data_IF_430191421999
#
_entry.id   IF_430191421999
#
_cell.length_a   1.000
_cell.length_b   1.000
_cell.length_c   1.000
_cell.angle_alpha   90.00
_cell.angle_beta   90.00
_cell.angle_gamma   90.00
#
_symmetry.space_group_name_H-M   'P 1'
#
loop_
_entity.id
_entity.type
_entity.pdbx_description
1 polymer ?
#
# COMPACT_ATOMS: atom_id res chain seq x y z
N UNK A 1 -14.03 3.56 -14.57
CA UNK A 1 -12.71 2.96 -13.63
C UNK A 1 -11.45 3.90 -13.91
N UNK A 2 -10.83 3.78 -12.72
CA UNK A 2 -9.71 5.22 -13.38
C UNK A 2 -8.54 4.07 -12.60
N UNK A 3 -7.20 3.68 -12.82
CA UNK A 3 -6.48 3.65 -12.55
C UNK A 3 -4.93 3.87 -12.79
N UNK A 4 -4.14 3.76 -12.30
CA UNK A 4 -2.75 4.24 -12.35
C UNK A 4 -1.66 3.12 -11.48
N UNK A 5 -0.07 2.81 -11.95
CA UNK A 5 0.29 2.03 -11.56
C UNK A 5 1.95 2.86 -11.46
N UNK A 6 2.68 2.02 -10.58
CA UNK A 6 4.33 2.78 -10.81
C UNK A 6 5.11 1.50 -10.22
N UNK A 7 6.26 1.22 -11.07
CA UNK A 7 7.16 0.21 -10.80
C UNK A 7 8.44 0.48 -10.93
N UNK A 8 9.14 0.16 -9.77
CA UNK A 8 10.76 0.29 -10.15
C UNK A 8 11.72 -1.05 -9.48
N UNK A 9 12.81 -1.04 -10.26
CA UNK A 9 13.77 -2.24 -9.73
C UNK A 9 15.04 -2.01 -8.86
N UNK A 10 15.22 -2.46 -8.14
CA UNK A 10 16.21 -2.49 -6.68
C UNK A 10 16.51 -3.61 -6.63
N UNK A 11 18.00 -3.28 -6.23
CA UNK A 11 19.01 -4.31 -5.39
C UNK A 11 18.68 -4.34 -4.01
N UNK A 12 18.56 -3.31 -3.76
CA UNK A 12 18.56 -2.81 -2.25
C UNK A 12 17.94 -3.67 -1.22
N UNK A 13 16.53 -4.50 -1.89
CA UNK A 13 15.93 -4.84 -0.62
C UNK A 13 16.06 -6.09 -1.36
N UNK A 14 15.45 -7.59 -0.31
CA UNK A 14 14.68 -8.44 -0.78
C UNK A 14 13.36 -8.25 -0.86
N UNK A 15 12.49 -9.66 -1.30
CA UNK A 15 11.12 -9.64 -1.55
C UNK A 15 10.85 -9.88 -0.02
N UNK A 16 11.60 -10.93 1.01
CA UNK A 16 11.32 -11.08 2.41
C UNK A 16 11.23 -9.82 3.28
N UNK A 17 12.25 -9.11 2.99
CA UNK A 17 12.94 -7.79 3.74
C UNK A 17 11.46 -6.85 3.32
N UNK A 18 11.07 -6.44 2.15
CA UNK A 18 9.73 -5.63 1.81
C UNK A 18 8.71 -6.21 2.32
N UNK A 19 8.45 -7.79 2.47
CA UNK A 19 6.83 -7.95 3.20
C UNK A 19 6.49 -8.13 4.33
N UNK A 20 8.20 -8.42 4.86
CA UNK A 20 8.21 -7.58 6.67
C UNK A 20 7.69 -6.53 6.72
N UNK A 21 8.60 -5.98 6.38
CA UNK A 21 7.76 -4.45 6.20
C UNK A 21 6.93 -4.18 6.48
N UNK A 22 5.56 -4.48 5.16
CA UNK A 22 4.28 -4.04 4.86
C UNK A 22 3.25 -5.09 6.05
N UNK A 23 3.58 -5.97 6.26
CA UNK A 23 3.14 -6.83 7.30
C UNK A 23 3.39 -6.81 8.58
N UNK A 24 3.95 -6.06 9.04
CA UNK A 24 4.10 -5.28 10.23
C UNK A 24 3.57 -3.62 10.22
N UNK A 25 1.96 -3.80 10.07
CA UNK A 25 1.09 -2.54 9.81
C UNK A 25 1.21 -1.97 10.91
N UNK A 26 1.55 -2.25 12.60
CA UNK A 26 1.58 -1.16 13.75
C UNK A 26 2.50 -0.22 13.35
N UNK A 27 3.79 -0.91 12.82
CA UNK A 27 4.46 -0.20 12.89
C UNK A 27 5.30 0.74 11.57
N UNK A 28 3.87 0.80 10.57
CA UNK A 28 4.07 1.74 9.38
C UNK A 28 4.15 3.35 9.21
N UNK A 29 3.65 3.52 10.66
CA UNK A 29 4.16 5.42 11.40
C UNK A 29 5.52 5.24 11.84
N UNK A 30 6.86 4.28 11.77
CA UNK A 30 7.68 4.81 11.87
C UNK A 30 8.29 5.09 10.35
N UNK A 31 8.26 4.39 9.76
CA UNK A 31 8.46 4.48 7.92
C UNK A 31 7.62 5.49 7.21
N UNK A 32 6.30 5.87 7.51
CA UNK A 32 5.64 6.69 6.65
C UNK A 32 5.07 7.95 7.45
N UNK A 33 5.63 8.80 7.04
CA UNK A 33 5.12 10.22 7.94
C UNK A 33 4.58 10.97 7.49
N UNK A 34 3.16 10.01 6.44
CA UNK A 34 1.79 10.15 6.35
C UNK A 34 1.14 9.68 7.24
N UNK A 35 1.53 8.41 8.01
CA UNK A 35 0.63 8.14 8.52
C UNK A 35 0.76 8.39 10.22
N UNK A 36 -0.50 8.77 10.99
CA UNK A 36 -0.77 9.08 12.31
C UNK A 36 -0.52 7.47 12.77
N UNK A 37 -1.27 6.53 12.83
CA UNK A 37 -0.79 5.32 13.06
C UNK A 37 -2.03 4.38 12.05
N UNK A 38 -1.43 2.97 11.97
CA UNK A 38 -2.04 1.95 11.80
C UNK A 38 -2.28 0.81 12.76
N UNK A 39 -3.31 0.11 13.22
CA UNK A 39 -3.64 -0.77 13.86
C UNK A 39 -4.43 -1.86 13.15
N UNK A 40 -4.02 -2.99 13.33
CA UNK A 40 -4.04 -4.57 12.89
C UNK A 40 -3.83 -5.69 13.94
N UNK A 41 -5.54 -5.87 14.46
CA UNK A 41 -5.15 -7.24 15.48
C UNK A 41 -5.07 -8.23 14.84
N UNK A 42 -4.31 -9.01 15.00
CA UNK A 42 -4.22 -10.35 14.14
C UNK A 42 -2.78 -10.69 13.19
N UNK A 43 -3.31 -11.44 12.26
CA UNK A 43 -2.65 -11.61 11.70
C UNK A 43 -2.68 -10.82 10.03
N UNK A 44 -1.59 -10.41 9.26
CA UNK A 44 -1.69 -9.95 7.86
C UNK A 44 -2.13 -10.76 7.06
N UNK A 45 -3.23 -11.54 6.43
CA UNK A 45 -3.88 -12.29 5.77
C UNK A 45 -5.44 -12.12 4.80
N UNK A 46 -5.62 -12.52 4.35
CA UNK A 46 -6.57 -12.36 3.09
C UNK A 46 -8.09 -12.77 4.04
N UNK A 47 -9.40 -11.58 3.89
CA UNK A 47 -10.38 -11.66 5.21
C UNK A 47 -10.10 -10.74 6.26
N UNK A 48 -8.63 -10.65 6.89
CA UNK A 48 -8.38 -9.16 8.02
C UNK A 48 -8.49 -8.01 7.68
N UNK A 49 -8.70 -7.01 8.47
CA UNK A 49 -8.63 -5.61 8.05
C UNK A 49 -7.73 -4.98 9.32
N UNK A 50 -7.34 -3.67 8.96
CA UNK A 50 -6.62 -2.40 9.82
C UNK A 50 -7.16 -1.56 9.85
N UNK A 51 -7.28 -0.57 10.74
CA UNK A 51 -7.49 0.97 10.91
C UNK A 51 -6.35 1.55 10.35
N UNK A 52 -6.62 2.61 9.54
CA UNK A 52 -5.67 3.39 9.01
C UNK A 52 -5.78 4.68 9.35
N UNK A 53 -4.77 5.83 10.03
CA UNK A 53 -5.49 7.11 10.33
C UNK A 53 -4.16 8.21 9.47
N UNK A 54 -4.35 8.91 8.66
CA UNK A 54 -3.01 9.47 7.90
C UNK A 54 -3.52 11.22 8.64
N UNK A 55 -2.34 11.59 9.01
CA UNK A 55 -2.34 13.36 9.07
C UNK A 55 -3.21 13.60 8.87
N UNK A 56 -4.01 14.35 9.98
CA UNK A 56 -5.08 15.45 9.35
C UNK A 56 -6.44 14.67 8.74
N UNK A 57 -6.62 13.39 8.48
CA UNK A 57 -7.46 13.02 8.36
C UNK A 57 -8.62 11.78 9.49
N UNK A 58 -9.19 11.63 9.33
CA UNK A 58 -10.32 10.98 9.70
C UNK A 58 -9.53 8.91 9.76
N UNK A 59 -9.91 8.57 10.86
CA UNK A 59 -9.85 6.58 10.86
C UNK A 59 -10.29 6.48 9.46
N UNK A 60 -9.50 5.48 8.79
CA UNK A 60 -9.94 4.68 7.47
C UNK A 60 -10.04 2.98 8.09
N UNK A 61 -10.68 2.60 7.06
CA UNK A 61 -10.86 0.94 7.60
C UNK A 61 -10.28 0.24 6.01
N UNK A 62 -9.10 -0.47 6.45
CA UNK A 62 -8.80 -1.13 4.53
C UNK A 62 -8.83 -2.84 5.26
N UNK A 63 -9.05 -3.62 3.98
CA UNK A 63 -9.97 -4.78 4.67
C UNK A 63 -8.93 -5.05 3.26
N UNK A 64 -8.38 -6.63 3.63
CA UNK A 64 -7.08 -7.77 2.68
C UNK A 64 -7.95 -8.11 1.93
N UNK A 65 -7.83 -8.23 0.85
CA UNK A 65 -8.84 -9.11 -0.27
C UNK A 65 -7.80 -9.96 -0.13
N UNK A 66 -6.59 -10.20 -0.89
CA UNK A 66 -5.57 -11.27 -0.87
C UNK A 66 -4.39 -10.65 -0.56
N UNK A 67 -3.61 -12.06 0.08
CA UNK A 67 -2.54 -11.78 1.00
C UNK A 67 -1.78 -13.20 0.33
N UNK A 68 -0.32 -12.97 -0.73
CA UNK A 68 0.44 -14.14 -0.93
C UNK A 68 1.83 -14.16 -0.41
N UNK A 69 2.50 -14.01 0.69
CA UNK A 69 3.32 -14.07 1.71
C UNK A 69 4.66 -13.81 0.07
N UNK A 70 5.33 -13.20 0.44
CA UNK A 70 6.33 -12.28 0.03
C UNK A 70 6.42 -12.18 -1.67
N UNK A 71 4.90 -12.56 -2.34
CA UNK A 71 4.48 -12.19 -3.53
C UNK A 71 3.75 -10.54 -3.39
N UNK A 72 2.64 -10.77 -3.16
CA UNK A 72 1.62 -9.65 -3.66
C UNK A 72 0.73 -9.31 -2.20
N UNK A 73 0.17 -8.45 -2.19
CA UNK A 73 -1.31 -7.85 -1.53
C UNK A 73 -2.18 -7.14 -1.88
N UNK A 74 -3.40 -6.92 -1.87
CA UNK A 74 -4.52 -6.55 -2.39
C UNK A 74 -5.28 -5.51 -1.21
N UNK A 75 -5.92 -4.75 -1.28
CA UNK A 75 -6.16 -4.16 -0.07
C UNK A 75 -7.45 -3.50 -0.84
N UNK A 76 -8.34 -3.21 -0.13
CA UNK A 76 -9.46 -1.94 -0.35
C UNK A 76 -9.94 -1.62 0.71
N UNK A 77 -10.35 -0.12 0.57
CA UNK A 77 -10.76 1.26 0.88
C UNK A 77 -12.24 1.76 0.41
N UNK A 78 -13.28 1.59 1.11
CA UNK A 78 -14.67 1.50 0.60
C UNK A 78 -14.88 3.34 1.13
N UNK A 79 -15.42 4.24 -0.45
CA UNK A 79 -16.07 5.55 0.25
C UNK A 79 -17.25 5.49 -0.16
N UNK A 80 -17.76 6.63 0.16
CA UNK A 80 -19.18 6.70 -0.47
C UNK A 80 -19.21 6.71 -1.99
N UNK A 81 -20.10 5.46 -2.67
CA UNK A 81 -20.13 5.45 -3.62
C UNK A 81 -18.34 5.15 -4.60
N UNK A 82 -18.03 4.50 -4.14
CA UNK A 82 -16.61 4.51 -4.72
C UNK A 82 -15.63 3.09 -4.05
N UNK A 83 -14.92 2.73 -4.79
CA UNK A 83 -13.65 2.00 -3.52
C UNK A 83 -12.70 2.38 -4.54
N UNK A 84 -11.28 2.02 -3.31
CA UNK A 84 -10.40 2.06 -3.85
C UNK A 84 -9.23 1.14 -3.71
N UNK A 85 -9.23 0.18 -4.97
CA UNK A 85 -8.23 -1.01 -4.90
C UNK A 85 -6.70 -0.19 -4.43
N UNK A 86 -5.83 -1.26 -3.79
CA UNK A 86 -4.18 -0.95 -3.82
C UNK A 86 -3.36 -2.23 -4.10
N UNK A 87 -2.92 -2.81 -4.84
CA UNK A 87 -2.04 -3.56 -4.80
C UNK A 87 -0.75 -3.64 -4.92
N UNK A 88 -0.10 -4.29 -4.11
CA UNK A 88 1.27 -4.24 -4.10
C UNK A 88 1.90 -5.53 -4.83
N UNK A 89 2.87 -5.77 -5.22
CA UNK A 89 3.00 -6.94 -6.60
C UNK A 89 4.86 -7.24 -6.15
N UNK A 90 5.35 -7.80 -5.84
CA UNK A 90 6.72 -7.65 -5.53
C UNK A 90 7.63 -9.26 -6.60
N UNK A 91 8.09 -8.69 -7.80
CA UNK A 91 9.03 -10.14 -8.08
C UNK A 91 10.41 -10.18 -8.47
N UNK A 92 11.18 -10.69 -8.48
CA UNK A 92 12.10 -11.43 -8.57
C UNK A 92 12.74 -11.36 -10.02
N UNK A 93 13.40 -10.67 -10.38
CA UNK A 93 14.27 -10.36 -11.83
C UNK A 93 15.39 -10.45 -11.81
N UNK A 94 16.25 -10.26 -13.07
CA UNK A 94 17.98 -10.20 -13.43
C UNK A 94 17.83 -9.05 -12.85
N UNK A 95 17.20 -8.36 -12.88
CA UNK A 95 17.80 -6.85 -11.97
C UNK A 95 17.31 -6.38 -11.28
N UNK A 96 17.45 -7.32 -10.13
CA UNK A 96 16.72 -6.91 -8.93
C UNK A 96 15.28 -7.71 -8.42
N UNK A 97 14.54 -6.67 -7.29
CA UNK A 97 13.31 -6.84 -6.74
C UNK A 97 12.78 -6.03 -7.88
N UNK A 98 11.61 -6.10 -8.09
CA UNK A 98 10.47 -5.59 -9.34
C UNK A 98 9.43 -5.47 -8.13
N UNK A 99 9.11 -4.29 -7.66
CA UNK A 99 7.89 -3.33 -6.63
C UNK A 99 7.02 -2.61 -7.79
N UNK A 100 6.03 -3.39 -7.37
CA UNK A 100 4.66 -2.33 -8.44
C UNK A 100 3.90 -2.20 -7.60
N UNK A 101 3.03 -1.30 -7.30
CA UNK A 101 1.90 -0.32 -6.43
C UNK A 101 0.62 -0.16 -7.43
N UNK A 102 -0.09 -0.85 -8.06
CA UNK A 102 -1.22 -0.01 -8.87
C UNK A 102 -3.18 -0.08 -7.52
N UNK A 103 -2.88 1.38 -7.92
CA UNK A 103 -4.02 1.77 -7.62
C UNK A 103 -5.41 1.78 -8.53
N UNK A 104 -6.64 1.68 -8.36
CA UNK A 104 -7.41 1.68 -8.54
C UNK A 104 -8.50 2.26 -8.23
N UNK A 105 -9.93 3.11 -8.78
CA UNK A 105 -10.83 3.07 -8.02
C UNK A 105 -11.87 2.89 -9.09
N UNK A 106 -13.08 2.22 -8.60
CA UNK A 106 -14.43 2.14 -8.70
C UNK A 106 -15.16 2.74 -8.67
N UNK A 107 -16.70 2.99 -8.89
CA UNK A 107 -18.22 3.21 -8.30
C UNK A 107 -18.13 4.78 -8.64
N UNK A 108 -19.75 4.96 -8.82
CA UNK A 108 -20.42 6.15 -9.36
C UNK A 108 -19.49 7.44 -9.00
N UNK A 109 -18.77 7.88 -7.96
CA UNK A 109 -18.46 8.89 -6.94
C UNK A 109 -16.46 8.32 -6.75
N UNK A 110 -16.34 7.83 -8.48
CA UNK A 110 -14.79 7.94 -8.31
C UNK A 110 -13.91 8.66 -8.99
N UNK A 111 -14.57 10.03 -9.75
CA UNK A 111 -13.78 11.07 -10.13
C UNK A 111 -13.73 11.98 -8.77
N UNK A 112 -14.52 11.91 -7.94
CA UNK A 112 -14.23 12.90 -6.73
C UNK A 112 -13.22 12.19 -5.50
N UNK A 113 -12.97 10.63 -5.92
CA UNK A 113 -12.03 10.42 -4.72
C UNK A 113 -10.88 10.31 -5.37
N UNK A 114 -10.93 10.12 -6.87
CA UNK A 114 -9.86 10.12 -7.35
C UNK A 114 -9.14 11.65 -7.26
N UNK A 115 -10.06 12.43 -7.21
CA UNK A 115 -9.56 13.75 -7.04
C UNK A 115 -8.84 14.33 -5.70
N UNK A 116 -9.61 13.85 -4.47
CA UNK A 116 -9.62 14.20 -3.45
C UNK A 116 -8.72 13.39 -2.54
N UNK A 117 -8.43 12.17 -2.76
CA UNK A 117 -7.86 10.59 -2.51
C UNK A 117 -6.40 10.46 -3.35
N UNK A 118 -6.82 9.23 -4.44
CA UNK A 118 -6.07 8.83 -4.87
C UNK A 118 -5.16 9.15 -5.69
N UNK A 119 -5.25 10.31 -6.33
CA UNK A 119 -4.21 11.03 -7.14
C UNK A 119 -3.44 11.70 -6.22
N UNK A 120 -3.85 11.86 -4.62
CA UNK A 120 -2.29 12.59 -4.35
C UNK A 120 -1.32 11.42 -3.65
N UNK A 121 -2.04 9.74 -3.45
CA UNK A 121 -1.15 8.91 -3.10
C UNK A 121 -0.54 8.66 -4.43
N UNK A 122 -0.64 8.22 -5.46
CA UNK A 122 -0.33 8.04 -7.27
C UNK A 122 0.98 8.90 -7.24
N UNK A 123 0.55 10.31 -6.77
CA UNK A 123 1.45 11.54 -6.69
C UNK A 123 3.01 11.61 -6.44
N UNK A 124 2.90 10.65 -4.96
CA UNK A 124 3.44 10.97 -3.61
C UNK A 124 4.72 9.27 -4.04
N UNK A 125 3.99 7.93 -4.78
CA UNK A 125 4.40 7.13 -4.76
C UNK A 125 6.22 6.87 -5.25
N UNK A 126 6.60 7.51 -6.20
CA UNK A 126 8.13 7.55 -6.23
C UNK A 126 8.82 7.68 -4.95
N UNK A 127 8.36 8.85 -4.04
CA UNK A 127 8.59 8.80 -2.89
C UNK A 127 8.79 7.87 -1.91
N UNK A 128 7.37 7.80 -1.55
CA UNK A 128 7.20 6.57 -0.62
C UNK A 128 7.67 5.30 -1.33
N UNK A 129 7.82 4.91 -2.09
CA UNK A 129 8.54 3.85 -2.48
C UNK A 129 10.15 3.95 -2.20
N UNK A 130 10.47 4.67 -2.33
CA UNK A 130 12.09 4.66 -1.85
C UNK A 130 12.18 4.72 -0.75
N UNK A 131 11.12 5.58 0.60
CA UNK A 131 11.66 5.35 1.87
C UNK A 131 11.06 3.95 2.05
N UNK A 132 9.93 3.09 1.46
CA UNK A 132 9.55 1.89 2.08
C UNK A 132 11.03 0.68 1.57
N UNK A 133 11.70 1.13 0.74
CA UNK A 133 12.67 0.59 0.09
C UNK A 133 14.16 0.78 1.29
N UNK A 134 14.40 2.29 1.99
CA UNK A 134 15.19 2.48 2.81
C UNK A 134 14.71 1.62 4.21
N UNK A 135 13.61 2.02 4.20
CA UNK A 135 13.10 1.24 5.91
C UNK A 135 13.33 -0.26 5.57
N UNK A 136 12.82 -0.98 4.64
CA UNK A 136 12.94 -2.43 4.22
C UNK A 136 14.59 -2.79 4.59
N UNK A 137 15.32 -1.85 3.54
CA UNK A 137 16.59 -2.09 3.77
C UNK A 137 17.38 -2.51 5.37
N UNK A 138 17.09 -1.99 6.26
CA UNK A 138 17.50 -2.43 7.60
C UNK A 138 16.86 -3.47 8.31
N UNK A 139 15.83 -4.14 7.78
CA UNK A 139 15.45 -5.68 8.49
C UNK A 139 16.17 -6.65 8.24
#
# INVERSE_FOLDING_TARGET
>A
MWSRSYSITTKAVTKEQIWKLFADVNNWNTWDKGIEYAVLKGSFEKGNHFTLRPKGGPNVKVELLEVIENTRFLDVTKFLFAKMYDEHIFEETEDGLKITNIITVKGLLSFLWVKLVAKKIVDSLPLDVQEQIKAASKL
#
